data_IF_077815879710
#
_entry.id   IF_077815879710
#
_cell.length_a   1.000
_cell.length_b   1.000
_cell.length_c   1.000
_cell.angle_alpha   90.00
_cell.angle_beta   90.00
_cell.angle_gamma   90.00
#
_symmetry.space_group_name_H-M   'P 1'
#
loop_
_entity.id
_entity.type
_entity.pdbx_description
1 polymer ?
#
# COMPACT_ATOMS: atom_id res chain seq x y z
N UNK A 1 -24.04 5.50 17.47
CA UNK A 1 -24.25 5.16 16.34
C UNK A 1 -24.39 5.49 15.23
N UNK A 2 -24.76 7.08 15.26
CA UNK A 2 -24.42 7.60 13.74
C UNK A 2 -23.39 8.13 13.06
N UNK A 3 -22.28 8.24 14.00
CA UNK A 3 -20.72 8.70 13.65
C UNK A 3 -19.95 7.11 12.78
N UNK A 4 -20.50 6.09 13.36
CA UNK A 4 -20.22 4.54 12.66
C UNK A 4 -20.59 4.66 10.85
N UNK A 5 -22.12 5.10 11.29
CA UNK A 5 -22.80 4.89 9.60
C UNK A 5 -22.25 6.00 8.61
N UNK A 6 -21.65 6.85 9.15
CA UNK A 6 -20.83 8.16 7.99
C UNK A 6 -19.64 7.41 7.83
N UNK A 7 -19.21 6.81 8.84
CA UNK A 7 -17.58 6.20 8.18
C UNK A 7 -18.07 5.03 7.44
N UNK A 8 -18.89 4.11 7.25
CA UNK A 8 -19.12 3.33 6.16
C UNK A 8 -19.55 3.57 4.88
N UNK A 9 -20.27 4.96 4.84
CA UNK A 9 -20.68 5.36 3.59
C UNK A 9 -19.15 6.02 2.41
N UNK A 10 -17.99 6.29 3.00
CA UNK A 10 -17.22 6.68 2.36
C UNK A 10 -16.10 5.41 1.69
N UNK A 11 -16.50 3.96 2.01
CA UNK A 11 -15.97 3.34 2.04
C UNK A 11 -16.59 2.59 0.56
N UNK A 12 -17.54 2.51 0.40
CA UNK A 12 -18.20 1.57 -0.75
C UNK A 12 -18.90 2.40 -1.91
N UNK A 13 -17.89 2.79 -2.22
CA UNK A 13 -18.94 3.23 -4.02
C UNK A 13 -18.48 2.23 -4.97
N UNK A 14 -19.17 0.99 -5.66
CA UNK A 14 -19.19 0.59 -6.40
C UNK A 14 -19.69 1.64 -7.48
N UNK A 15 -18.49 1.94 -8.50
CA UNK A 15 -18.33 1.92 -9.51
C UNK A 15 -17.16 2.31 -10.11
N UNK A 16 -16.52 1.35 -10.57
CA UNK A 16 -15.30 1.97 -11.69
C UNK A 16 -14.79 0.24 -11.51
N UNK A 17 -15.71 -0.96 -12.70
CA UNK A 17 -14.63 -1.98 -13.37
C UNK A 17 -14.99 -1.86 -14.20
N UNK A 18 -13.93 -1.47 -15.77
CA UNK A 18 -13.62 -1.52 -16.82
C UNK A 18 -12.63 -0.74 -17.14
N UNK A 19 -11.23 -1.03 -17.57
CA UNK A 19 -10.06 -1.36 -18.85
C UNK A 19 -9.43 -2.42 -18.97
N UNK A 20 -9.53 -3.39 -19.80
CA UNK A 20 -8.49 -3.88 -20.09
C UNK A 20 -7.07 -3.42 -20.99
N UNK A 21 -5.65 -4.34 -20.43
CA UNK A 21 -5.12 -4.00 -21.26
C UNK A 21 -3.74 -5.27 -20.64
N UNK A 22 -3.81 -6.25 -21.70
CA UNK A 22 -3.08 -7.70 -21.49
C UNK A 22 -1.57 -7.44 -21.63
N UNK A 23 -0.53 -7.14 -20.83
CA UNK A 23 0.56 -7.17 -20.64
C UNK A 23 0.89 -9.23 -20.41
N UNK A 24 1.99 -9.94 -21.45
CA UNK A 24 1.94 -11.03 -21.22
C UNK A 24 2.74 -10.96 -19.98
N UNK A 25 3.20 -11.67 -18.91
CA UNK A 25 4.13 -11.45 -17.57
C UNK A 25 4.64 -12.80 -17.68
N UNK A 26 5.59 -13.12 -17.88
CA UNK A 26 6.73 -14.26 -17.58
C UNK A 26 6.70 -14.81 -16.11
N UNK A 27 6.21 -15.70 -15.46
CA UNK A 27 6.27 -16.34 -14.59
C UNK A 27 7.76 -16.66 -14.09
N UNK A 28 8.26 -15.71 -12.35
CA UNK A 28 9.11 -16.10 -11.83
C UNK A 28 9.14 -16.92 -10.76
N UNK A 29 9.15 -18.24 -10.67
CA UNK A 29 9.46 -18.70 -9.61
C UNK A 29 10.40 -18.59 -8.41
N UNK A 30 9.94 -18.20 -7.58
CA UNK A 30 10.85 -17.87 -5.98
C UNK A 30 11.45 -18.75 -5.93
N UNK A 31 12.77 -19.25 -5.88
CA UNK A 31 13.20 -19.94 -4.98
C UNK A 31 13.49 -19.62 -3.67
N UNK A 32 13.70 -20.93 -2.66
CA UNK A 32 13.71 -20.17 -1.35
C UNK A 32 14.83 -19.92 -0.05
N UNK A 33 15.25 -18.95 -1.16
CA UNK A 33 16.64 -18.16 -0.50
C UNK A 33 16.18 -17.28 0.48
N UNK A 34 16.49 -16.66 1.48
CA UNK A 34 16.07 -15.86 2.61
C UNK A 34 15.99 -14.74 1.88
N UNK A 35 15.15 -14.47 2.12
CA UNK A 35 14.39 -12.92 1.94
C UNK A 35 15.35 -12.02 1.81
N UNK A 36 16.21 -10.87 1.81
CA UNK A 36 17.13 -10.12 2.66
C UNK A 36 16.71 -9.17 2.58
N UNK A 37 15.54 -8.86 1.94
CA UNK A 37 14.59 -7.66 2.30
C UNK A 37 14.80 -6.85 0.64
N UNK A 38 15.72 -7.12 -0.64
CA UNK A 38 16.60 -6.13 -1.32
C UNK A 38 15.22 -5.81 -2.52
N UNK A 39 14.93 -5.52 -3.53
CA UNK A 39 14.36 -5.15 -4.45
C UNK A 39 14.28 -6.42 -5.20
N UNK A 40 13.26 -7.13 -5.43
CA UNK A 40 13.10 -8.39 -6.13
C UNK A 40 13.74 -8.41 -7.42
N UNK A 41 14.20 -9.18 -8.20
CA UNK A 41 14.83 -9.24 -9.90
C UNK A 41 12.80 -9.50 -10.81
N UNK A 42 13.73 -8.08 -11.96
CA UNK A 42 12.30 -8.05 -12.56
C UNK A 42 11.19 -6.96 -11.79
N UNK A 43 11.32 -6.36 -10.87
CA UNK A 43 10.35 -5.40 -10.32
C UNK A 43 10.73 -4.41 -10.42
N UNK A 44 9.07 -3.86 -11.43
CA UNK A 44 9.15 -2.42 -11.83
C UNK A 44 8.51 -1.61 -11.42
N UNK A 45 8.33 -0.39 -12.57
CA UNK A 45 7.12 0.64 -12.11
C UNK A 45 6.67 1.02 -13.59
N UNK A 46 5.36 1.63 -13.65
CA UNK A 46 4.52 2.19 -14.50
C UNK A 46 4.29 3.44 -14.71
N UNK A 47 4.55 4.79 -15.42
CA UNK A 47 4.37 6.16 -15.50
C UNK A 47 2.62 6.35 -15.48
N UNK A 48 1.79 6.83 -14.42
CA UNK A 48 0.15 7.21 -14.77
C UNK A 48 0.29 8.11 -14.86
N UNK A 49 1.28 9.67 -14.59
CA UNK A 49 0.83 11.10 -14.82
C UNK A 49 2.69 11.59 -14.88
N UNK A 50 2.74 12.45 -15.34
CA UNK A 50 3.74 13.32 -15.13
C UNK A 50 3.28 15.02 -15.67
N UNK A 51 3.85 15.90 -14.39
CA UNK A 51 3.99 17.02 -15.13
C UNK A 51 4.68 17.97 -14.66
N UNK A 52 5.12 19.20 -14.70
CA UNK A 52 6.26 20.14 -14.10
C UNK A 52 6.56 19.68 -12.60
N UNK A 53 5.53 19.30 -11.80
CA UNK A 53 5.34 19.64 -10.38
C UNK A 53 5.70 17.78 -9.44
N UNK A 54 4.53 16.97 -10.30
CA UNK A 54 4.53 15.42 -9.51
C UNK A 54 5.14 14.90 -10.84
N UNK A 55 5.34 13.55 -10.09
CA UNK A 55 5.32 12.33 -11.06
C UNK A 55 4.44 11.08 -10.53
N UNK A 56 3.73 10.65 -11.15
CA UNK A 56 2.80 9.57 -10.53
C UNK A 56 2.66 8.30 -11.29
N UNK A 57 3.03 7.23 -10.11
CA UNK A 57 3.73 5.76 -11.09
C UNK A 57 2.64 4.77 -10.13
N UNK A 58 2.31 3.59 -10.82
CA UNK A 58 1.87 2.66 -10.21
C UNK A 58 2.94 1.84 -10.07
N UNK A 59 3.65 1.46 -8.65
CA UNK A 59 4.85 0.93 -8.37
C UNK A 59 4.62 -1.08 -8.58
N UNK A 60 5.77 -1.77 -8.77
CA UNK A 60 5.17 -3.00 -8.61
C UNK A 60 5.91 -3.62 -7.63
N UNK A 61 5.11 -5.20 -7.08
CA UNK A 61 5.76 -5.96 -5.98
C UNK A 61 7.11 -6.39 -5.93
N UNK A 62 7.79 -6.20 -4.48
CA UNK A 62 9.31 -6.33 -4.83
C UNK A 62 9.79 -5.51 -4.95
N UNK A 63 9.70 -4.13 -5.83
CA UNK A 63 10.45 -2.73 -5.63
C UNK A 63 10.61 -1.81 -4.43
N UNK A 64 11.46 -1.82 -3.64
CA UNK A 64 11.97 -1.14 -2.76
C UNK A 64 11.30 0.16 -3.09
N UNK A 65 10.99 1.10 -2.41
CA UNK A 65 10.51 2.65 -2.23
C UNK A 65 11.87 3.50 -2.12
N UNK A 66 12.32 3.23 -1.26
CA UNK A 66 13.52 4.06 -1.39
C UNK A 66 14.85 2.99 -0.35
N UNK A 67 15.99 3.60 -1.15
CA UNK A 67 17.00 2.47 -0.85
C UNK A 67 17.39 1.93 1.06
N UNK A 68 17.34 1.00 0.77
CA UNK A 68 17.85 0.47 2.50
C UNK A 68 19.25 1.03 2.53
N UNK A 69 19.90 0.14 4.40
CA UNK A 69 20.93 0.67 4.48
C UNK A 69 22.18 -0.11 3.87
N UNK A 70 21.92 -1.08 3.46
CA UNK A 70 22.73 -1.89 2.81
C UNK A 70 23.08 -1.91 1.32
N UNK A 71 24.12 -2.05 0.55
CA UNK A 71 24.67 -1.55 -0.80
C UNK A 71 23.47 -2.49 -1.68
N UNK A 72 23.39 -3.93 -1.67
CA UNK A 72 22.35 -4.60 -2.22
C UNK A 72 21.09 -4.05 -1.87
N UNK A 73 20.43 -2.89 -1.27
CA UNK A 73 19.48 -2.86 -0.61
C UNK A 73 19.05 -1.13 -1.26
N UNK A 74 20.37 -1.03 -2.68
CA UNK A 74 20.23 0.66 -2.98
C UNK A 74 19.15 0.71 -4.41
N UNK A 75 19.04 -0.17 -4.86
CA UNK A 75 18.10 -0.18 -5.85
C UNK A 75 16.30 -0.18 -5.05
N UNK A 76 15.79 1.06 -5.60
CA UNK A 76 14.67 1.67 -5.14
C UNK A 76 14.06 2.12 -6.35
N UNK A 77 12.72 2.45 -6.30
CA UNK A 77 11.88 3.13 -6.91
C UNK A 77 12.58 4.35 -7.02
N UNK A 78 12.85 5.39 -5.63
CA UNK A 78 13.48 6.31 -6.25
C UNK A 78 14.62 6.32 -6.65
N UNK A 79 15.76 5.60 -6.49
CA UNK A 79 16.99 5.91 -6.83
C UNK A 79 16.66 5.52 -8.28
N UNK A 80 15.83 4.58 -8.59
CA UNK A 80 15.45 4.94 -10.60
C UNK A 80 14.93 5.90 -10.91
N UNK A 81 14.27 5.94 -10.50
CA UNK A 81 13.48 7.69 -11.39
C UNK A 81 14.11 8.91 -11.20
N UNK A 82 15.18 9.18 -9.77
CA UNK A 82 16.33 9.90 -9.46
C UNK A 82 17.48 9.96 -11.06
N UNK A 83 17.67 8.69 -11.64
CA UNK A 83 18.61 8.38 -12.97
C UNK A 83 17.97 9.03 -14.01
N UNK A 84 16.80 9.11 -13.78
CA UNK A 84 16.09 10.04 -15.07
C UNK A 84 15.61 11.06 -14.68
N UNK A 85 15.17 11.78 -13.71
CA UNK A 85 14.43 12.96 -13.38
C UNK A 85 15.30 13.89 -12.38
N UNK A 86 16.65 13.24 -12.18
CA UNK A 86 17.37 14.08 -10.84
C UNK A 86 17.38 14.15 -10.11
N UNK A 87 18.21 14.84 -8.89
CA UNK A 87 18.33 14.64 -7.36
C UNK A 87 17.16 15.24 -6.98
N UNK A 88 16.26 16.38 -7.58
CA UNK A 88 15.05 17.25 -7.10
C UNK A 88 13.99 16.50 -6.81
N UNK A 89 13.91 15.29 -7.62
CA UNK A 89 13.05 14.26 -6.47
C UNK A 89 12.63 14.05 -5.34
N UNK A 90 11.41 14.30 -5.22
CA UNK A 90 11.65 13.83 -3.49
C UNK A 90 9.98 12.72 -3.14
N UNK A 91 10.40 12.15 -2.05
CA UNK A 91 9.28 11.09 -1.32
C UNK A 91 8.47 12.09 -0.22
N UNK A 92 6.92 12.54 -0.56
CA UNK A 92 6.48 12.57 0.72
C UNK A 92 5.22 11.48 1.08
N UNK A 93 5.46 10.09 1.05
CA UNK A 93 4.64 9.30 1.27
C UNK A 93 5.31 7.71 0.92
N UNK A 94 4.99 6.85 1.12
CA UNK A 94 6.07 5.27 0.41
C UNK A 94 4.78 4.75 0.74
N UNK A 95 5.48 3.64 -0.30
CA UNK A 95 4.64 2.06 0.00
C UNK A 95 5.57 1.38 0.39
N UNK A 96 4.87 -0.04 1.22
CA UNK A 96 5.84 -1.27 1.30
C UNK A 96 6.35 -2.11 0.35
N UNK A 97 7.65 -2.58 0.39
CA UNK A 97 7.96 -3.49 -1.07
C UNK A 97 7.66 -4.16 -1.84
N UNK A 98 6.65 -4.75 -1.02
CA UNK A 98 5.34 -6.09 -1.69
C UNK A 98 4.82 -5.40 -2.00
N UNK A 99 4.05 -4.62 -0.89
CA UNK A 99 3.16 -3.44 -1.75
C UNK A 99 3.03 -2.81 -3.18
N UNK A 100 2.25 -3.12 -4.27
CA UNK A 100 2.39 -2.41 -5.66
C UNK A 100 1.47 -1.57 -5.31
N UNK A 101 0.90 -0.31 -6.55
CA UNK A 101 -0.21 0.50 -6.92
C UNK A 101 0.53 1.58 -6.95
N UNK A 102 -0.66 2.85 -6.99
CA UNK A 102 -0.16 4.10 -7.26
C UNK A 102 0.44 4.76 -6.02
N UNK A 103 1.21 5.58 -6.45
CA UNK A 103 2.20 6.48 -5.38
C UNK A 103 2.48 7.81 -6.22
N UNK A 104 2.56 8.52 -5.46
CA UNK A 104 3.21 9.97 -5.88
C UNK A 104 4.42 10.64 -5.35
N UNK A 105 5.03 11.17 -6.56
CA UNK A 105 5.95 11.58 -6.10
C UNK A 105 6.56 13.29 -6.61
N UNK A 106 7.37 14.19 -5.53
CA UNK A 106 7.41 15.40 -6.22
C UNK A 106 8.71 15.60 -7.16
N UNK A 107 8.63 16.64 -7.93
CA UNK A 107 9.88 16.98 -8.79
C UNK A 107 10.13 18.12 -8.68
N UNK A 108 9.51 19.25 -7.65
CA UNK A 108 9.85 19.91 -6.95
C UNK A 108 10.30 20.01 -5.24
N UNK A 109 10.89 21.05 -4.94
CA UNK A 109 11.10 21.40 -3.48
C UNK A 109 9.61 21.94 -2.96
N UNK A 110 9.19 22.49 -3.99
CA UNK A 110 7.81 23.46 -3.10
C UNK A 110 6.98 22.29 -3.47
N UNK A 111 6.42 21.50 -4.31
CA UNK A 111 5.45 20.21 -4.45
C UNK A 111 5.55 19.07 -3.02
N UNK A 112 7.05 19.05 -3.19
CA UNK A 112 7.53 17.66 -1.79
C UNK A 112 6.78 18.47 -0.79
N UNK A 113 7.22 19.95 -0.86
CA UNK A 113 6.58 20.47 0.84
C UNK A 113 5.11 20.53 1.05
N UNK A 114 4.45 20.97 -0.13
CA UNK A 114 2.58 20.93 -0.45
C UNK A 114 2.02 19.24 -0.03
N UNK A 115 2.79 18.45 -0.51
CA UNK A 115 2.35 17.31 -0.74
C UNK A 115 2.44 16.75 0.66
N UNK A 116 3.74 16.74 1.29
CA UNK A 116 4.39 16.34 2.81
C UNK A 116 3.45 16.87 3.62
N UNK A 117 2.40 18.16 3.52
CA UNK A 117 1.89 19.03 4.54
C UNK A 117 0.18 17.96 4.28
N UNK A 118 -0.06 17.77 3.22
CA UNK A 118 -1.76 17.10 2.81
C UNK A 118 -1.64 16.01 3.46
N UNK A 119 -0.10 14.92 3.69
CA UNK A 119 -0.31 13.87 3.92
C UNK A 119 0.06 13.43 5.42
N UNK A 120 0.56 14.57 5.69
CA UNK A 120 0.55 15.18 7.28
C UNK A 120 -0.96 15.10 8.04
N UNK A 121 -1.73 16.11 7.34
CA UNK A 121 -2.97 16.50 8.05
C UNK A 121 -3.80 15.68 7.27
N UNK A 122 -3.62 14.41 6.79
CA UNK A 122 -4.65 13.47 6.56
C UNK A 122 -5.39 14.17 5.96
N UNK A 123 -5.32 14.92 4.51
CA UNK A 123 -6.26 15.08 3.45
C UNK A 123 -5.74 14.37 2.17
N UNK A 124 -4.94 13.41 1.83
CA UNK A 124 -4.55 12.72 0.98
C UNK A 124 -5.99 11.75 0.97
N UNK A 125 -6.88 11.29 0.14
CA UNK A 125 -7.23 10.11 0.43
C UNK A 125 -6.90 8.75 -0.66
N UNK A 126 -6.63 7.45 0.62
CA UNK A 126 -6.11 6.71 -0.48
C UNK A 126 -7.41 5.27 -0.21
N UNK A 127 -7.64 4.51 -1.23
CA UNK A 127 -7.93 3.72 -1.13
C UNK A 127 -6.85 2.46 -1.47
N UNK A 128 -7.17 1.40 -1.08
CA UNK A 128 -6.21 0.08 -1.51
C UNK A 128 -7.45 -1.49 -1.67
N UNK A 129 -6.78 -2.30 -2.13
CA UNK A 129 -7.39 -3.86 -2.54
C UNK A 129 -6.56 -4.04 -2.07
N UNK A 130 -6.83 -5.39 -1.44
CA UNK A 130 -6.06 -6.28 -0.73
C UNK A 130 -7.48 -7.94 -0.74
N UNK A 131 -6.34 -8.67 -0.95
CA UNK A 131 -7.22 -9.85 -1.10
C UNK A 131 -6.72 -10.88 0.70
N UNK A 132 -7.46 -11.21 1.26
CA UNK A 132 -7.60 -12.08 3.07
C UNK A 132 -7.76 -13.15 2.88
N UNK A 133 -7.74 -13.92 3.87
CA UNK A 133 -7.45 -15.35 4.09
C UNK A 133 -9.24 -15.52 4.84
N UNK A 134 -10.25 -16.20 5.06
CA UNK A 134 -11.70 -16.42 4.80
C UNK A 134 -12.26 -15.26 4.95
N UNK A 135 -13.45 -15.11 5.54
CA UNK A 135 -14.73 -13.93 4.74
C UNK A 135 -14.59 -13.07 6.24
N UNK A 136 -14.56 -11.89 6.28
CA UNK A 136 -15.06 -11.10 7.38
C UNK A 136 -16.29 -10.60 6.67
N UNK A 137 -16.60 -10.06 8.28
CA UNK A 137 -17.72 -8.92 8.07
C UNK A 137 -18.15 -7.86 6.91
N UNK A 138 -19.32 -7.82 6.10
CA UNK A 138 -19.75 -6.83 5.02
C UNK A 138 -18.79 -5.80 5.28
N UNK A 139 -18.75 -4.97 6.45
CA UNK A 139 -17.90 -3.90 6.15
C UNK A 139 -17.55 -3.68 7.60
N UNK A 140 -16.52 -2.92 8.09
CA UNK A 140 -16.15 -2.64 9.47
C UNK A 140 -15.23 -1.61 9.61
N UNK A 141 -14.52 -1.16 10.91
CA UNK A 141 -13.79 -0.52 11.17
C UNK A 141 -12.71 -0.87 12.01
N UNK A 142 -11.64 -1.15 11.77
CA UNK A 142 -9.89 -1.20 12.93
C UNK A 142 -9.71 -0.62 13.20
N UNK A 143 -9.50 -0.28 14.40
CA UNK A 143 -9.03 0.68 15.56
C UNK A 143 -7.75 0.02 16.62
N UNK A 144 -6.59 0.23 16.47
CA UNK A 144 -5.25 0.08 16.99
C UNK A 144 -4.58 0.72 16.65
N UNK A 145 -3.58 0.74 18.14
CA UNK A 145 -2.71 1.47 17.82
C UNK A 145 -1.30 0.60 17.15
N UNK A 146 -0.51 0.91 16.77
CA UNK A 146 0.62 0.52 16.12
C UNK A 146 1.89 0.67 16.41
N UNK A 147 3.03 -0.13 16.86
CA UNK A 147 4.26 0.33 17.45
C UNK A 147 5.28 -1.00 17.00
N UNK A 148 6.48 -0.97 17.40
CA UNK A 148 7.50 -1.79 17.14
C UNK A 148 7.58 -2.89 18.52
N UNK A 149 7.98 -3.94 18.64
CA UNK A 149 8.19 -4.82 19.63
C UNK A 149 9.56 -5.31 19.17
N UNK A 150 10.07 -5.71 19.60
CA UNK A 150 11.17 -6.60 19.83
C UNK A 150 10.86 -7.93 19.51
N UNK A 151 11.19 -8.94 19.10
CA UNK A 151 10.61 -10.13 19.16
C UNK A 151 11.87 -11.13 19.85
N UNK A 152 11.39 -11.96 19.83
CA UNK A 152 12.67 -13.48 21.19
C UNK A 152 13.88 -13.42 19.94
N UNK A 153 14.21 -13.16 18.97
CA UNK A 153 14.77 -13.80 18.00
C UNK A 153 15.78 -12.11 18.06
N UNK A 154 15.61 -11.09 18.24
CA UNK A 154 15.82 -9.53 18.59
C UNK A 154 15.92 -8.72 17.45
N UNK A 155 14.76 -9.36 16.65
CA UNK A 155 15.19 -7.85 15.69
C UNK A 155 13.56 -7.29 15.48
N UNK A 156 13.49 -5.94 15.08
CA UNK A 156 11.95 -5.37 15.60
C UNK A 156 10.37 -5.82 14.47
N UNK A 157 9.88 -5.97 14.83
CA UNK A 157 8.87 -6.29 14.46
C UNK A 157 7.81 -5.19 14.29
N UNK A 158 6.43 -4.94 13.64
CA UNK A 158 5.46 -3.74 13.60
C UNK A 158 4.32 -5.04 14.06
N UNK A 159 3.64 -4.28 14.91
CA UNK A 159 2.20 -4.98 15.88
C UNK A 159 1.79 -4.18 16.18
N UNK A 160 0.25 -4.64 16.90
CA UNK A 160 -0.33 -3.91 17.73
C UNK A 160 -0.21 -3.84 18.77
N UNK A 161 0.28 -2.75 19.28
CA UNK A 161 1.04 -2.37 20.78
C UNK A 161 -0.01 -1.24 21.43
N UNK A 162 0.16 -1.17 21.97
CA UNK A 162 -1.05 -0.05 23.37
C UNK A 162 -0.24 1.49 23.10
N UNK A 163 -0.89 2.00 23.55
CA UNK A 163 -0.22 3.77 23.48
C UNK A 163 0.53 4.08 24.74
N UNK A 164 0.28 3.04 25.69
CA UNK A 164 1.26 3.04 26.72
C UNK A 164 2.26 2.96 26.74
N UNK A 165 2.14 1.42 25.65
CA UNK A 165 3.36 1.10 25.41
C UNK A 165 4.58 1.25 24.40
N UNK A 166 4.00 2.35 23.79
CA UNK A 166 4.45 3.63 22.47
C UNK A 166 3.87 3.27 21.01
N UNK A 167 2.73 2.62 21.47
CA UNK A 167 1.62 2.53 20.11
C UNK A 167 1.28 3.49 19.50
N UNK A 168 1.01 4.22 18.51
CA UNK A 168 0.94 5.29 17.65
C UNK A 168 -0.77 4.88 17.42
N UNK A 169 -1.81 5.48 17.62
CA UNK A 169 -3.52 5.01 17.04
C UNK A 169 -3.02 5.44 15.58
N UNK A 170 -4.18 4.09 15.16
CA UNK A 170 -4.47 3.84 13.79
C UNK A 170 -5.63 3.40 13.51
N UNK A 171 -6.30 3.65 12.52
CA UNK A 171 -8.04 3.40 11.95
C UNK A 171 -7.93 3.05 10.98
N UNK A 172 -8.68 1.86 10.24
CA UNK A 172 -8.50 1.44 8.57
C UNK A 172 -10.15 0.97 9.11
N UNK A 173 -10.76 1.72 8.23
CA UNK A 173 -12.48 1.17 7.23
C UNK A 173 -12.06 -0.01 6.18
N UNK A 174 -12.95 -1.15 6.17
CA UNK A 174 -12.50 -1.74 5.20
C UNK A 174 -14.69 -2.06 4.86
N UNK A 175 -14.06 -2.43 3.17
CA UNK A 175 -15.85 -3.23 2.84
C UNK A 175 -15.36 -4.31 1.94
N UNK A 176 -16.12 -5.39 2.23
CA UNK A 176 -16.05 -6.87 1.06
C UNK A 176 -16.50 -6.36 -0.14
N UNK A 177 -15.43 -6.39 -1.01
CA UNK A 177 -15.83 -5.95 -2.57
C UNK A 177 -16.37 -7.43 -3.51
N UNK A 178 -15.91 -8.56 -3.02
CA UNK A 178 -15.81 -10.03 -2.93
C UNK A 178 -15.75 -10.92 -2.71
N UNK A 179 -16.30 -12.26 -2.70
CA UNK A 179 -15.91 -13.41 -1.68
C UNK A 179 -15.39 -14.54 -2.39
N UNK A 180 -14.69 -15.09 -2.18
CA UNK A 180 -14.22 -16.53 -2.53
C UNK A 180 -14.27 -18.09 -1.73
N UNK A 181 -14.29 -18.93 -1.78
CA UNK A 181 -14.04 -19.85 -0.76
C UNK A 181 -14.13 -20.21 0.59
N UNK A 182 -12.50 -19.52 0.03
CA UNK A 182 -12.03 -19.42 1.57
C UNK A 182 -10.69 -17.93 1.95
N UNK A 183 -11.53 -17.02 1.18
CA UNK A 183 -10.98 -15.55 0.61
C UNK A 183 -11.66 -14.48 0.46
N UNK A 184 -11.55 -13.57 0.85
CA UNK A 184 -12.25 -11.62 0.15
C UNK A 184 -11.22 -10.91 -0.16
N UNK A 185 -12.08 -10.49 -1.55
CA UNK A 185 -11.43 -9.29 -1.71
C UNK A 185 -12.05 -7.72 -0.91
N UNK A 186 -10.89 -7.05 -0.34
CA UNK A 186 -11.34 -5.99 0.16
C UNK A 186 -11.34 -4.98 -0.28
N UNK A 187 -12.14 -3.84 -0.27
CA UNK A 187 -11.43 -2.28 -0.38
C UNK A 187 -11.23 -1.87 1.40
N UNK A 188 -10.05 -1.30 1.16
CA UNK A 188 -9.64 -0.65 2.09
C UNK A 188 -9.31 0.76 2.38
N UNK A 189 -9.72 1.53 3.60
CA UNK A 189 -9.25 2.88 3.73
C UNK A 189 -8.65 2.95 4.43
N UNK A 190 -7.36 3.56 4.74
CA UNK A 190 -6.68 3.76 6.12
C UNK A 190 -6.94 5.43 6.20
N UNK A 191 -6.97 5.44 7.40
CA UNK A 191 -7.51 7.08 7.92
C UNK A 191 -6.25 7.66 8.44
N UNK A 192 -5.18 6.46 8.88
CA UNK A 192 -3.59 7.23 9.29
C UNK A 192 -2.51 5.98 8.02
N UNK A 193 -1.51 6.43 8.61
CA UNK A 193 -0.28 5.77 7.42
C UNK A 193 0.71 5.53 8.43
N UNK A 194 0.62 4.48 9.40
CA UNK A 194 1.51 3.85 9.93
C UNK A 194 2.43 2.84 9.30
N UNK A 195 3.30 2.24 9.62
CA UNK A 195 4.54 1.28 8.54
C UNK A 195 3.52 -0.29 9.04
N UNK A 196 3.16 -0.66 7.57
CA UNK A 196 2.68 -2.18 8.41
C UNK A 196 1.18 -2.31 8.21
N UNK A 197 0.31 -0.69 8.53
CA UNK A 197 -0.90 -0.61 9.44
C UNK A 197 -1.91 -1.64 8.41
N UNK A 198 -2.30 -1.67 7.48
CA UNK A 198 -2.97 -2.11 6.59
C UNK A 198 -3.01 -4.25 6.91
N UNK A 199 -1.73 -4.44 7.07
CA UNK A 199 -1.22 -5.50 7.18
C UNK A 199 -1.20 -6.33 8.77
N UNK A 200 -1.02 -5.26 9.42
CA UNK A 200 -1.05 -5.40 11.42
C UNK A 200 -2.42 -5.72 11.60
N UNK A 201 -3.45 -4.70 10.81
CA UNK A 201 -5.08 -4.21 10.86
C UNK A 201 -6.22 -5.60 10.86
N UNK A 202 -5.57 -5.95 9.83
CA UNK A 202 -6.18 -7.22 9.39
C UNK A 202 -5.82 -8.73 9.63
N UNK A 203 -4.75 -8.63 9.76
CA UNK A 203 -3.99 -9.90 11.45
C UNK A 203 -5.02 -10.25 11.98
N UNK A 204 -5.18 -8.65 13.12
CA UNK A 204 -5.13 -8.83 13.99
C UNK A 204 -7.15 -8.72 14.29
N UNK A 205 -7.81 -8.83 13.03
CA UNK A 205 -9.00 -9.90 13.49
C UNK A 205 -9.37 -10.98 12.55
N UNK A 206 -8.34 -11.51 12.62
CA UNK A 206 -8.31 -12.86 11.80
C UNK A 206 -8.18 -13.04 10.39
N UNK A 207 -8.27 -12.33 9.83
CA UNK A 207 -8.21 -12.39 8.54
C UNK A 207 -7.08 -11.53 7.65
N UNK A 208 -5.68 -12.47 7.88
CA UNK A 208 -4.64 -11.78 6.88
C UNK A 208 -4.45 -11.38 5.61
N UNK A 209 -3.82 -10.86 4.99
CA UNK A 209 -3.88 -10.58 3.93
C UNK A 209 -3.10 -12.00 3.28
N UNK A 210 -3.52 -12.39 1.76
CA UNK A 210 -2.75 -13.81 1.25
C UNK A 210 -1.09 -13.39 1.10
N UNK A 211 -0.12 -14.14 1.44
CA UNK A 211 1.09 -14.08 0.78
C UNK A 211 2.26 -12.73 2.00
N UNK A 212 0.88 -12.52 2.97
CA UNK A 212 2.04 -11.90 3.97
C UNK A 212 2.76 -12.87 5.01
N UNK A 213 3.78 -13.30 4.63
CA UNK A 213 4.20 -13.91 5.59
C UNK A 213 4.49 -13.39 7.11
N UNK A 214 4.75 -12.16 6.74
CA UNK A 214 5.09 -11.48 8.22
C UNK A 214 3.86 -11.17 9.37
N UNK A 215 2.79 -11.28 8.83
CA UNK A 215 1.61 -11.24 9.60
C UNK A 215 0.75 -12.24 9.86
N UNK A 216 1.31 -13.06 9.30
CA UNK A 216 0.55 -14.74 9.52
C UNK A 216 -0.30 -14.94 8.13
N UNK A 217 -0.15 -13.90 6.90
CA UNK A 217 -1.09 -14.79 5.51
C UNK A 217 -0.70 -15.99 4.97
N UNK A 218 -1.42 -16.77 4.88
CA UNK A 218 -1.03 -17.97 3.60
C UNK A 218 0.10 -17.51 2.80
N UNK A 219 0.88 -18.68 2.12
CA UNK A 219 1.83 -18.61 1.67
C UNK A 219 0.99 -18.19 0.26
N UNK A 220 1.55 -16.94 -0.66
CA UNK A 220 0.98 -17.08 -1.47
C UNK A 220 2.10 -16.57 -3.12
N UNK A 221 2.13 -16.24 -4.48
CA UNK A 221 2.92 -16.04 -5.28
C UNK A 221 3.45 -14.17 -5.13
N UNK A 222 2.99 -13.35 -4.07
CA UNK A 222 3.02 -11.98 -3.29
C UNK A 222 2.03 -11.50 -3.03
N UNK A 223 2.45 -10.25 -2.45
CA UNK A 223 1.71 -9.77 -0.98
C UNK A 223 0.59 -9.06 -1.54
N UNK A 224 -0.61 -9.95 -1.29
CA UNK A 224 -2.07 -9.26 -2.49
C UNK A 224 -2.38 -7.83 -2.08
N UNK A 225 -1.64 -7.18 -1.72
CA UNK A 225 -1.98 -5.51 -1.57
C UNK A 225 -1.62 -4.72 -2.44
N UNK A 226 -2.61 -3.86 -2.94
CA UNK A 226 -2.64 -2.82 -3.70
C UNK A 226 -3.25 -1.12 -3.52
N UNK A 227 -2.29 -0.24 -3.76
CA UNK A 227 -2.66 1.01 -3.80
C UNK A 227 -3.66 1.61 -4.58
N UNK A 228 -4.55 1.08 -4.56
CA UNK A 228 -5.69 1.10 -5.95
C UNK A 228 -5.81 2.52 -6.24
N UNK A 229 -6.40 3.36 -5.47
CA UNK A 229 -6.49 5.09 -5.74
C UNK A 229 -5.83 5.48 -5.10
N UNK A 230 -5.44 7.02 -5.66
CA UNK A 230 -4.72 8.07 -4.75
C UNK A 230 -5.57 9.29 -5.00
N UNK A 231 -6.06 10.13 -4.15
CA UNK A 231 -6.65 11.39 -4.49
C UNK A 231 -6.35 12.51 -3.86
N UNK A 232 -5.68 13.44 -4.47
CA UNK A 232 -5.39 14.68 -3.30
C UNK A 232 -5.16 16.12 -4.05
N UNK A 233 -4.91 17.14 -3.49
CA UNK A 233 -4.73 18.81 -4.10
C UNK A 233 -3.43 18.68 -4.69
N UNK A 234 -3.76 18.96 -5.75
CA UNK A 234 -2.06 19.12 -6.79
C UNK A 234 -1.48 20.63 -6.32
N UNK A 235 -0.32 19.88 -6.03
CA UNK A 235 0.66 20.99 -5.01
C UNK A 235 0.44 22.05 -5.47
N UNK A 236 0.41 22.94 -7.08
CA UNK A 236 0.74 24.18 -7.78
C UNK A 236 -0.68 24.91 -8.52
N UNK A 237 -1.79 23.71 -8.52
CA UNK A 237 -2.67 23.98 -9.28
C UNK A 237 -3.98 24.22 -8.28
N UNK A 238 -4.03 23.73 -7.15
CA UNK A 238 -4.47 23.59 -6.32
C UNK A 238 -5.93 22.60 -7.01
N UNK A 239 -5.88 22.16 -7.64
CA UNK A 239 -6.78 21.20 -8.25
C UNK A 239 -7.25 19.87 -7.98
N UNK A 240 -8.54 19.28 -7.55
CA UNK A 240 -8.57 17.86 -7.03
C UNK A 240 -8.27 16.66 -7.85
N UNK A 241 -7.23 16.11 -7.75
CA UNK A 241 -6.66 15.31 -8.80
C UNK A 241 -6.92 13.72 -8.36
N UNK A 242 -7.07 12.36 -9.19
CA UNK A 242 -7.30 11.07 -8.56
C UNK A 242 -6.75 10.63 -9.62
N UNK A 243 -5.51 9.22 -9.26
CA UNK A 243 -5.12 8.33 -9.98
C UNK A 243 -5.47 6.91 -9.63
N UNK A 244 -5.53 6.06 -10.42
CA UNK A 244 -6.21 4.63 -10.40
C UNK A 244 -5.16 3.62 -10.50
N UNK A 245 -5.20 2.80 -10.49
CA UNK A 245 -4.17 1.55 -11.19
C UNK A 245 -5.26 -0.05 -10.65
N UNK A 246 -5.83 -0.77 -11.45
CA UNK A 246 -6.32 -2.12 -11.03
C UNK A 246 -5.76 -3.12 -9.94
N UNK A 247 -6.47 -3.95 -9.06
CA UNK A 247 -5.42 -4.33 -8.74
C UNK A 247 -5.01 -5.78 -9.20
N UNK A 248 -3.92 -6.22 -9.02
CA UNK A 248 -3.36 -7.83 -10.13
C UNK A 248 -3.67 -8.79 -9.52
N UNK A 249 -4.39 -9.60 -8.66
CA UNK A 249 -5.15 -10.44 -8.52
C UNK A 249 -7.01 -10.07 -8.28
N UNK A 250 -7.28 -10.81 -7.75
CA UNK A 250 -8.92 -11.34 -7.28
C UNK A 250 -9.07 -12.06 -6.21
N UNK A 251 -10.58 -12.30 -5.93
CA UNK A 251 -11.32 -12.82 -4.47
C UNK A 251 -10.08 -13.87 -3.68
N UNK A 252 -9.67 -14.58 -4.59
CA UNK A 252 -9.02 -15.58 -4.64
C UNK A 252 -7.59 -15.50 -4.58
N UNK A 253 -7.10 -14.81 -4.67
CA UNK A 253 -5.40 -13.90 -4.97
C UNK A 253 -5.21 -14.34 -5.91
N UNK A 254 -5.91 -14.66 -7.55
CA UNK A 254 -5.85 -15.34 -8.70
C UNK A 254 -5.03 -13.57 -9.15
N UNK A 255 -3.81 -14.05 -9.81
CA UNK A 255 -3.09 -12.86 -10.61
C UNK A 255 -3.12 -13.17 -11.78
N UNK A 256 -3.31 -11.74 -12.14
CA UNK A 256 -4.49 -11.06 -13.72
C UNK A 256 -3.89 -11.07 -14.38
#
# INVERSE_FOLDING_TARGET
>A
MLLRRALLSVACTADALTARTASRRRRIQLSAAKDDGATLPGATYEVLHEDDDILVVDKGAGLLFVPGRQPHKHDSLISRIKMTHGDAVGVAHRLDRDTSGVCVLAKTKAALRALSIQFQERQVNKTYVGAVAGVPDEAGVIDGAIGKILTPEGYNRVALVSEAEGGRAATTAYCVLATAEHSALLELAPRTGRAHQLRVHLASIGHPLLGDALHGGAAHERLCLHSAKLAFEHPSTRVPVAFESGAPFDAAGKIS
#
